data_IF_958184698011
#
_entry.id   IF_958184698011
#
_cell.length_a   1.000
_cell.length_b   1.000
_cell.length_c   1.000
_cell.angle_alpha   90.00
_cell.angle_beta   90.00
_cell.angle_gamma   90.00
#
_symmetry.space_group_name_H-M   'P 1'
#
loop_
_entity.id
_entity.type
_entity.pdbx_description
1 polymer ?
#
# COMPACT_ATOMS: atom_id res chain seq x y z
N UNK A 1 -22.71 11.70 11.21
CA UNK A 1 -21.85 11.81 11.21
C UNK A 1 -21.05 10.98 12.54
N UNK A 2 -21.68 10.70 13.36
CA UNK A 2 -20.88 9.71 14.54
C UNK A 2 -21.56 8.62 14.55
N UNK A 3 -22.19 8.59 13.76
CA UNK A 3 -22.83 6.71 13.02
C UNK A 3 -21.45 6.28 12.02
N UNK A 4 -20.47 6.88 11.49
CA UNK A 4 -19.53 6.76 10.49
C UNK A 4 -18.22 6.53 12.08
N UNK A 5 -18.40 7.38 12.51
CA UNK A 5 -17.43 7.20 13.83
C UNK A 5 -17.30 5.63 14.54
N UNK A 6 -18.44 5.62 14.91
CA UNK A 6 -19.30 4.31 15.74
C UNK A 6 -19.36 3.16 14.81
N UNK A 7 -19.31 2.91 14.00
CA UNK A 7 -19.01 2.06 12.58
C UNK A 7 -17.86 1.88 12.74
N UNK A 8 -17.00 2.58 12.15
CA UNK A 8 -15.22 2.74 12.40
C UNK A 8 -14.42 2.33 13.56
N UNK A 9 -15.18 2.78 14.58
CA UNK A 9 -14.76 2.44 15.67
C UNK A 9 -14.83 0.52 15.92
N UNK A 10 -16.36 0.61 16.01
CA UNK A 10 -16.91 -1.17 15.62
C UNK A 10 -16.07 -1.98 14.61
N UNK A 11 -16.17 -1.50 13.51
CA UNK A 11 -15.03 -2.31 12.90
C UNK A 11 -13.80 -2.13 12.71
N UNK A 12 -13.03 -1.16 13.70
CA UNK A 12 -11.69 -1.70 13.75
C UNK A 12 -11.46 -2.65 15.06
N UNK A 13 -12.45 -3.00 15.65
CA UNK A 13 -12.76 -3.52 17.12
C UNK A 13 -12.79 -4.69 16.67
N UNK A 14 -13.36 -4.80 15.82
CA UNK A 14 -14.25 -6.59 15.22
C UNK A 14 -12.74 -7.15 14.40
N UNK A 15 -12.23 -6.17 13.66
CA UNK A 15 -10.55 -6.09 12.61
C UNK A 15 -9.61 -6.74 14.13
N UNK A 16 -9.54 -5.83 14.59
CA UNK A 16 -8.60 -6.38 15.86
C UNK A 16 -9.02 -7.98 16.41
N UNK A 17 -10.03 -7.84 16.66
CA UNK A 17 -10.70 -9.05 17.55
C UNK A 17 -10.77 -10.45 16.48
N UNK A 18 -10.81 -10.07 15.40
CA UNK A 18 -11.24 -11.43 14.53
C UNK A 18 -9.93 -12.20 13.90
N UNK A 19 -8.59 -10.97 13.48
CA UNK A 19 -7.53 -11.66 13.00
C UNK A 19 -7.42 -10.98 11.26
N UNK A 20 -8.48 -10.56 10.61
CA UNK A 20 -9.08 -9.83 9.71
C UNK A 20 -7.10 -9.17 9.74
N UNK A 21 -6.38 -9.43 8.65
CA UNK A 21 -5.70 -8.08 8.18
C UNK A 21 -6.71 -6.62 7.47
N UNK A 22 -7.31 -5.79 8.35
CA UNK A 22 -7.79 -5.10 7.99
C UNK A 22 -6.43 -4.38 6.99
N UNK A 23 -6.51 -4.41 5.84
CA UNK A 23 -6.12 -3.35 4.57
C UNK A 23 -6.14 -1.94 4.79
N UNK A 24 -5.03 -1.53 4.95
CA UNK A 24 -4.42 0.19 4.89
C UNK A 24 -6.14 0.54 5.24
N UNK A 25 -6.82 0.79 6.22
CA UNK A 25 -7.58 2.06 6.39
C UNK A 25 -6.76 3.04 7.06
N UNK A 26 -5.67 3.71 6.47
CA UNK A 26 -4.82 4.14 6.86
C UNK A 26 -4.81 5.68 7.53
N UNK A 27 -3.47 5.65 8.62
CA UNK A 27 -3.27 7.04 9.32
C UNK A 27 -4.15 8.09 8.52
N UNK A 28 -4.13 8.32 7.09
CA UNK A 28 -4.43 9.43 6.39
C UNK A 28 -6.28 9.43 6.26
N UNK A 29 -6.70 8.28 6.22
CA UNK A 29 -8.47 8.44 6.78
C UNK A 29 -8.41 8.88 7.76
N UNK A 30 -7.89 8.61 8.71
CA UNK A 30 -8.05 9.27 10.03
C UNK A 30 -8.03 10.60 10.41
N UNK A 31 -6.61 10.75 9.95
CA UNK A 31 -6.35 12.24 9.80
C UNK A 31 -7.12 13.27 8.80
N UNK A 32 -7.97 13.06 7.83
CA UNK A 32 -9.06 13.52 7.18
C UNK A 32 -10.09 13.93 7.85
N UNK A 33 -10.66 12.21 8.78
CA UNK A 33 -11.59 12.38 9.59
C UNK A 33 -11.58 13.42 10.45
N UNK A 34 -10.18 13.56 11.38
CA UNK A 34 -10.15 14.49 12.39
C UNK A 34 -10.42 15.75 11.96
N UNK A 35 -9.31 16.06 10.48
CA UNK A 35 -9.44 17.47 10.26
C UNK A 35 -11.13 17.75 9.60
N UNK A 36 -12.15 17.03 9.14
CA UNK A 36 -13.18 17.20 8.90
C UNK A 36 -14.07 17.62 10.59
N UNK A 37 -14.23 16.79 11.42
CA UNK A 37 -14.69 17.08 12.28
C UNK A 37 -14.41 18.61 13.24
N UNK A 38 -13.17 18.60 13.04
CA UNK A 38 -12.74 19.88 13.68
C UNK A 38 -12.99 21.62 13.04
N UNK A 39 -13.56 21.10 11.98
CA UNK A 39 -13.61 22.15 10.63
C UNK A 39 -15.34 22.72 11.34
N UNK A 40 -16.04 21.43 10.82
CA UNK A 40 -17.29 21.15 11.71
C UNK A 40 -17.44 21.68 13.15
N UNK A 41 -16.88 21.48 13.85
CA UNK A 41 -16.87 22.07 15.51
C UNK A 41 -16.57 23.21 15.58
N UNK A 42 -15.78 23.65 14.93
CA UNK A 42 -15.48 25.30 14.30
C UNK A 42 -16.40 25.94 13.86
N UNK A 43 -17.17 25.08 12.90
CA UNK A 43 -18.10 25.93 12.07
C UNK A 43 -19.62 25.93 12.98
N UNK A 44 -19.73 25.09 13.78
CA UNK A 44 -20.91 25.22 14.67
C UNK A 44 -20.76 25.97 16.19
N UNK A 45 -19.28 26.23 16.33
CA UNK A 45 -19.35 26.14 17.41
C UNK A 45 -18.33 27.85 17.83
N UNK A 46 -17.64 28.15 16.90
CA UNK A 46 -16.29 29.07 16.58
C UNK A 46 -16.68 30.23 17.03
N UNK A 47 -17.67 30.90 16.81
CA UNK A 47 -17.99 32.26 17.07
C UNK A 47 -18.18 32.68 18.88
N UNK A 48 -18.35 31.62 19.39
CA UNK A 48 -18.09 31.70 21.23
C UNK A 48 -19.42 32.53 21.67
N UNK A 49 -19.96 33.29 20.73
CA UNK A 49 -21.34 34.29 21.35
C UNK A 49 -22.61 33.27 21.18
N UNK A 50 -22.57 32.39 20.09
CA UNK A 50 -23.95 31.83 19.87
C UNK A 50 -23.95 31.04 21.02
N UNK A 51 -24.74 30.71 22.28
CA UNK A 51 -24.88 29.44 23.33
C UNK A 51 -25.42 28.58 22.13
N UNK A 52 -25.24 27.89 21.14
CA UNK A 52 -25.99 27.00 20.45
C UNK A 52 -26.53 26.26 21.77
N UNK A 53 -27.86 25.95 21.81
CA UNK A 53 -28.18 24.66 22.94
C UNK A 53 -28.80 23.78 21.83
N UNK A 54 -28.31 22.46 22.10
CA UNK A 54 -29.07 21.73 20.71
C UNK A 54 -29.96 20.95 21.99
N UNK A 55 -30.63 19.78 21.42
CA UNK A 55 -31.78 19.43 22.32
C UNK A 55 -30.51 18.60 23.43
N UNK A 56 -31.00 18.01 25.07
CA UNK A 56 -30.18 17.19 25.50
C UNK A 56 -29.49 16.15 25.51
N UNK A 57 -30.38 15.55 24.32
CA UNK A 57 -29.52 13.93 23.67
C UNK A 57 -28.28 14.87 22.71
N UNK A 58 -28.77 15.85 21.48
CA UNK A 58 -27.59 15.70 20.80
C UNK A 58 -26.60 16.70 20.98
N UNK A 59 -26.81 17.48 22.32
CA UNK A 59 -25.46 17.90 23.02
C UNK A 59 -24.84 17.07 23.64
N UNK A 60 -25.27 15.88 24.55
CA UNK A 60 -24.14 15.07 24.95
C UNK A 60 -23.75 14.17 23.76
N UNK A 61 -23.67 13.54 22.45
CA UNK A 61 -23.66 13.06 21.48
C UNK A 61 -22.40 13.72 21.14
N UNK A 62 -22.28 15.29 20.95
CA UNK A 62 -21.48 15.78 20.77
C UNK A 62 -20.27 15.85 21.31
N UNK A 63 -20.83 15.94 22.75
CA UNK A 63 -19.71 16.05 23.41
C UNK A 63 -18.22 14.93 23.96
N UNK A 64 -19.33 13.91 23.82
CA UNK A 64 -19.11 12.16 23.46
C UNK A 64 -17.68 12.12 22.01
N UNK A 65 -18.42 12.69 21.16
CA UNK A 65 -17.69 12.79 19.76
C UNK A 65 -16.11 13.24 19.89
N UNK A 66 -16.29 14.82 20.43
CA UNK A 66 -15.24 15.54 21.35
C UNK A 66 -14.33 14.47 21.81
N UNK A 67 -14.23 13.80 22.69
CA UNK A 67 -13.58 13.19 23.45
C UNK A 67 -13.09 11.81 22.44
N UNK A 68 -13.86 10.84 21.79
CA UNK A 68 -13.58 10.15 20.72
C UNK A 68 -12.54 10.24 19.70
N UNK A 69 -12.54 11.67 19.46
CA UNK A 69 -11.41 12.51 18.23
C UNK A 69 -10.42 12.27 19.53
N UNK A 70 -10.09 12.12 20.36
CA UNK A 70 -8.17 11.82 21.01
C UNK A 70 -7.58 10.35 20.38
N UNK A 71 -9.07 9.59 20.46
CA UNK A 71 -8.53 8.03 20.39
C UNK A 71 -8.41 7.95 18.62
N UNK A 72 -8.93 8.65 17.93
CA UNK A 72 -8.51 9.00 16.24
C UNK A 72 -7.01 9.48 16.35
N UNK A 73 -6.74 10.87 16.52
CA UNK A 73 -5.43 11.04 17.23
C UNK A 73 -4.45 10.55 17.34
N UNK A 74 -4.21 9.91 18.49
CA UNK A 74 -3.46 8.78 18.75
C UNK A 74 -3.52 7.61 17.85
N UNK A 75 -4.62 7.38 17.45
CA UNK A 75 -4.42 6.08 16.74
C UNK A 75 -3.68 5.99 15.02
N UNK A 76 -4.08 7.95 14.81
CA UNK A 76 -3.04 8.06 13.41
C UNK A 76 -1.70 8.13 14.01
N UNK A 77 -1.30 8.71 15.27
CA UNK A 77 0.23 9.22 15.12
C UNK A 77 0.86 7.37 15.46
N UNK A 78 0.15 7.04 16.09
CA UNK A 78 0.48 5.30 16.26
C UNK A 78 0.66 4.86 14.74
N UNK A 79 -0.49 4.84 13.87
CA UNK A 79 0.15 4.49 12.52
C UNK A 79 1.39 4.77 11.94
N UNK A 80 1.27 6.49 11.74
CA UNK A 80 2.71 6.94 11.52
C UNK A 80 3.55 6.32 11.75
N UNK A 81 3.58 6.24 13.22
CA UNK A 81 5.29 5.69 14.22
C UNK A 81 5.23 3.94 13.56
N UNK A 82 4.24 3.56 13.65
CA UNK A 82 4.43 1.98 12.91
C UNK A 82 5.22 1.92 11.39
N UNK A 83 4.88 3.28 10.90
CA UNK A 83 5.30 3.15 9.17
C UNK A 83 6.87 4.05 9.59
N UNK A 84 7.34 4.40 10.21
CA UNK A 84 8.25 5.10 10.83
C UNK A 84 9.44 4.09 11.11
N UNK A 85 8.71 3.29 11.88
CA UNK A 85 9.33 1.78 12.78
C UNK A 85 9.51 1.26 11.24
N UNK A 86 9.04 0.77 10.55
CA UNK A 86 9.01 0.06 9.61
C UNK A 86 9.83 0.35 7.96
N UNK A 87 9.74 1.62 7.59
CA UNK A 87 10.41 2.48 6.39
C UNK A 87 10.87 3.67 6.93
N UNK A 88 11.64 3.62 8.12
CA UNK A 88 12.23 4.92 8.39
C UNK A 88 11.42 6.31 7.99
N UNK A 89 11.88 7.44 8.55
CA UNK A 89 11.24 8.69 8.36
C UNK A 89 11.72 9.30 6.94
N UNK A 90 10.21 9.70 6.51
CA UNK A 90 10.50 10.48 5.39
C UNK A 90 10.31 11.73 5.14
N UNK A 91 10.18 12.25 4.42
CA UNK A 91 9.79 14.05 4.63
C UNK A 91 8.39 14.49 4.52
N UNK A 92 7.67 13.18 4.20
CA UNK A 92 5.87 13.17 3.76
C UNK A 92 5.76 12.43 5.53
N UNK A 93 6.04 11.58 5.74
CA UNK A 93 6.07 11.15 7.37
C UNK A 93 6.07 12.14 8.20
N UNK A 94 7.09 12.82 8.23
CA UNK A 94 7.34 14.28 9.24
C UNK A 94 6.24 15.43 8.54
N UNK A 95 6.29 15.71 8.16
CA UNK A 95 4.58 16.19 7.98
C UNK A 95 3.71 15.47 8.37
N UNK A 96 3.00 14.58 8.01
CA UNK A 96 1.47 13.78 8.38
C UNK A 96 2.09 14.48 10.27
N UNK A 97 3.16 13.42 10.77
CA UNK A 97 3.05 13.44 11.91
C UNK A 97 3.15 14.55 12.59
N UNK A 98 3.61 15.66 12.03
CA UNK A 98 3.08 17.44 12.45
C UNK A 98 2.07 17.64 12.78
N UNK A 99 1.38 17.58 11.36
CA UNK A 99 -0.05 17.66 10.97
C UNK A 99 -0.73 16.91 12.74
N UNK A 100 -0.61 15.29 12.54
CA UNK A 100 -1.16 14.43 13.45
C UNK A 100 -1.06 15.00 15.04
N UNK A 101 0.16 15.46 14.90
CA UNK A 101 0.40 16.01 16.38
C UNK A 101 -0.16 17.18 17.16
N UNK A 102 -0.14 18.32 16.18
CA UNK A 102 -1.19 19.46 16.55
C UNK A 102 -2.65 19.32 16.51
N UNK A 103 -3.06 18.53 15.17
CA UNK A 103 -4.31 18.35 15.85
C UNK A 103 -4.66 17.18 17.16
N UNK A 104 -4.15 16.52 17.32
CA UNK A 104 -3.89 15.97 18.70
C UNK A 104 -3.87 17.03 19.99
N UNK A 105 -3.38 18.00 19.92
CA UNK A 105 -3.27 18.79 21.15
C UNK A 105 -4.20 19.97 20.90
N UNK A 106 -4.75 20.18 19.80
CA UNK A 106 -5.86 21.23 19.48
C UNK A 106 -7.04 20.37 19.96
N UNK A 107 -7.10 19.13 19.84
CA UNK A 107 -8.55 18.26 20.03
C UNK A 107 -8.68 18.16 21.53
N UNK A 108 -7.12 18.09 21.78
CA UNK A 108 -7.31 17.66 23.55
C UNK A 108 -7.26 19.00 24.74
N UNK A 109 -7.11 20.00 24.10
CA UNK A 109 -7.55 21.21 24.60
C UNK A 109 -8.67 21.55 24.73
N UNK A 110 -9.54 20.89 23.46
CA UNK A 110 -11.10 21.00 23.48
C UNK A 110 -11.82 20.25 24.53
N UNK A 111 -10.95 18.62 24.85
CA UNK A 111 -11.68 18.24 25.41
C UNK A 111 -11.74 18.73 27.18
N UNK A 112 -10.04 19.11 27.48
CA UNK A 112 -9.93 20.03 28.73
C UNK A 112 -10.29 20.81 29.14
N UNK A 113 -11.78 21.52 27.83
CA UNK A 113 -12.14 22.81 28.38
C UNK A 113 -13.53 22.42 28.43
N UNK A 114 -13.80 21.13 28.04
CA UNK A 114 -15.29 20.66 27.81
C UNK A 114 -15.47 20.11 29.72
N UNK A 115 -14.30 19.35 29.75
CA UNK A 115 -14.44 18.56 30.99
C UNK A 115 -14.21 19.55 32.38
N UNK A 116 -13.64 20.68 32.48
CA UNK A 116 -13.02 21.32 33.04
C UNK A 116 -14.18 22.75 33.01
N UNK A 117 -14.61 23.14 32.31
CA UNK A 117 -15.55 24.45 31.80
C UNK A 117 -17.31 24.08 32.12
N UNK A 118 -17.31 23.16 32.26
CA UNK A 118 -18.75 22.38 31.67
C UNK A 118 -19.35 23.46 30.67
N UNK A 119 -20.59 23.66 31.67
CA UNK A 119 -21.28 25.15 30.78
C UNK A 119 -20.97 26.42 30.14
N UNK A 120 -19.84 26.75 30.56
CA UNK A 120 -19.14 27.35 29.89
C UNK A 120 -18.21 27.18 28.35
N UNK A 121 -17.57 25.55 28.28
CA UNK A 121 -17.11 25.13 27.20
C UNK A 121 -16.69 25.84 25.61
N UNK A 122 -18.25 26.10 24.88
CA UNK A 122 -17.95 26.62 24.14
C UNK A 122 -17.28 28.14 23.96
N UNK A 123 -17.27 29.37 25.20
CA UNK A 123 -16.93 30.54 25.02
C UNK A 123 -15.05 29.84 24.76
N UNK A 124 -14.44 28.74 25.88
CA UNK A 124 -12.94 28.76 25.53
C UNK A 124 -12.78 28.10 24.20
N UNK A 125 -13.39 27.69 23.26
CA UNK A 125 -13.31 27.02 21.76
C UNK A 125 -12.49 28.19 20.60
N UNK A 126 -13.00 29.71 21.33
CA UNK A 126 -12.80 30.57 20.42
C UNK A 126 -11.37 31.11 20.65
N UNK A 127 -10.71 31.12 21.86
CA UNK A 127 -9.47 31.78 22.51
C UNK A 127 -8.29 30.42 21.61
N UNK A 128 -8.80 29.05 22.42
CA UNK A 128 -8.16 28.03 22.06
C UNK A 128 -7.94 28.15 20.23
N UNK A 129 -8.78 28.08 19.59
CA UNK A 129 -8.66 28.57 18.32
C UNK A 129 -7.69 29.46 17.48
N UNK A 130 -7.30 30.59 18.36
CA UNK A 130 -6.96 31.86 17.87
C UNK A 130 -5.33 31.24 18.49
N UNK A 131 -5.15 30.52 19.63
CA UNK A 131 -4.21 29.96 20.08
C UNK A 131 -3.06 29.34 19.09
N UNK A 132 -4.13 28.44 18.46
CA UNK A 132 -3.67 27.22 17.67
C UNK A 132 -3.41 27.77 16.09
N UNK A 133 -4.12 28.42 15.70
CA UNK A 133 -3.25 29.50 14.68
C UNK A 133 -2.58 30.35 14.82
N UNK A 134 -2.18 30.37 15.64
CA UNK A 134 -0.80 31.06 16.04
C UNK A 134 0.24 30.29 16.01
N UNK A 135 -0.04 28.94 16.98
CA UNK A 135 0.84 27.82 16.96
C UNK A 135 1.29 27.20 15.65
N UNK A 136 0.23 27.36 14.67
CA UNK A 136 0.17 26.37 13.42
C UNK A 136 1.18 27.37 12.25
N UNK A 137 0.84 28.62 12.32
CA UNK A 137 1.85 29.62 11.95
C UNK A 137 3.42 29.52 11.71
N UNK A 138 3.67 29.52 13.57
CA UNK A 138 4.77 29.28 13.97
C UNK A 138 5.59 28.04 13.76
N UNK A 139 4.74 27.12 13.62
CA UNK A 139 5.14 25.54 12.97
C UNK A 139 5.48 25.78 11.86
N UNK A 140 4.54 26.11 10.58
CA UNK A 140 4.70 26.53 9.65
C UNK A 140 6.50 26.91 9.14
N UNK A 141 6.54 28.18 9.56
CA UNK A 141 8.10 28.85 9.81
C UNK A 141 9.11 28.16 9.77
N UNK A 142 8.95 27.59 11.53
CA UNK A 142 10.19 26.44 11.63
C UNK A 142 10.15 24.93 10.55
N UNK A 143 8.89 25.00 10.48
CA UNK A 143 9.75 23.75 9.48
C UNK A 143 10.43 24.49 7.97
N UNK A 144 9.87 25.48 7.77
CA UNK A 144 10.26 26.33 6.48
C UNK A 144 11.51 26.98 6.60
N UNK A 145 12.29 26.84 7.47
CA UNK A 145 13.29 26.92 8.41
C UNK A 145 14.55 26.30 8.64
N UNK A 146 15.69 26.81 8.54
CA UNK A 146 16.84 25.68 8.96
C UNK A 146 16.78 25.52 10.32
N UNK A 147 15.98 25.73 11.62
CA UNK A 147 15.43 24.79 12.28
C UNK A 147 15.22 23.96 12.72
N UNK A 148 14.25 23.71 11.80
CA UNK A 148 13.34 22.12 11.25
C UNK A 148 14.02 21.60 9.86
N UNK A 149 14.78 21.37 9.43
CA UNK A 149 14.93 20.63 8.59
C UNK A 149 14.86 19.21 8.33
N UNK A 150 13.50 18.99 7.81
CA UNK A 150 12.91 17.46 7.53
C UNK A 150 13.33 17.10 6.52
N UNK A 151 14.21 17.14 5.47
CA UNK A 151 15.19 16.60 4.08
C UNK A 151 16.60 15.85 5.11
N UNK A 152 17.58 16.84 6.50
CA UNK A 152 18.32 16.17 7.37
C UNK A 152 17.94 15.29 8.06
N UNK A 153 16.58 15.30 8.58
CA UNK A 153 15.96 14.38 9.75
C UNK A 153 16.03 13.03 8.70
N UNK A 154 15.49 13.02 7.37
CA UNK A 154 14.98 11.97 7.07
C UNK A 154 16.23 11.61 6.04
N UNK A 155 17.29 12.23 5.79
CA UNK A 155 18.40 11.93 5.34
C UNK A 155 19.00 10.75 6.31
N UNK A 156 19.36 11.68 7.93
CA UNK A 156 20.16 11.01 8.78
C UNK A 156 19.72 9.53 9.37
N UNK A 157 17.96 9.55 9.09
CA UNK A 157 17.11 7.92 9.06
C UNK A 157 17.72 7.39 7.86
N UNK A 158 17.56 7.89 6.79
CA UNK A 158 17.97 6.96 6.05
C UNK A 158 19.39 5.91 5.84
N UNK A 159 20.49 6.76 6.15
CA UNK A 159 21.66 6.82 6.93
C UNK A 159 22.18 5.32 7.35
N UNK A 160 20.68 5.96 8.56
CA UNK A 160 21.26 4.92 9.96
C UNK A 160 20.23 3.29 9.79
N UNK A 161 19.45 3.46 8.56
CA UNK A 161 18.64 2.37 7.85
C UNK A 161 19.56 1.68 7.50
N UNK A 162 20.56 2.27 6.22
CA UNK A 162 21.38 1.80 5.73
C UNK A 162 22.30 0.79 6.06
N UNK A 163 23.13 1.75 7.09
CA UNK A 163 23.73 1.07 8.12
C UNK A 163 23.23 -0.37 8.90
N UNK A 164 22.34 -0.17 9.25
CA UNK A 164 21.59 -1.04 10.58
C UNK A 164 21.15 -2.26 9.29
N UNK A 165 20.80 -2.14 7.98
CA UNK A 165 20.34 -3.21 7.18
C UNK A 165 19.17 -3.36 6.89
N UNK A 166 18.50 -2.27 7.30
CA UNK A 166 16.97 -1.99 7.14
C UNK A 166 16.89 -1.61 6.22
N UNK A 167 16.97 -0.89 5.63
CA UNK A 167 16.68 0.28 4.09
C UNK A 167 18.49 -0.72 3.20
N UNK A 168 17.53 -1.41 2.22
CA UNK A 168 18.36 -1.92 0.85
C UNK A 168 18.62 -1.32 0.14
N UNK A 169 20.18 -1.29 -0.21
CA UNK A 169 20.43 -0.32 -1.56
C UNK A 169 20.31 -1.10 -2.50
N UNK A 170 19.71 -0.01 -3.64
CA UNK A 170 18.84 -0.36 -4.72
C UNK A 170 18.66 0.86 -5.55
N UNK A 171 18.26 1.27 -6.67
CA UNK A 171 18.37 1.98 -7.91
C UNK A 171 17.24 3.13 -7.30
N UNK A 172 16.20 2.74 -6.14
CA UNK A 172 15.19 3.34 -5.07
C UNK A 172 15.11 4.26 -4.17
N UNK A 173 16.12 3.71 -3.64
CA UNK A 173 17.46 4.32 -2.35
C UNK A 173 17.93 5.81 -3.49
N UNK A 174 18.87 5.17 -4.59
CA UNK A 174 19.49 6.30 -5.29
C UNK A 174 18.55 7.61 -5.31
N UNK A 175 17.57 7.61 -5.77
CA UNK A 175 16.26 8.65 -6.41
C UNK A 175 16.08 9.60 -5.34
N UNK A 176 15.71 8.57 -3.89
CA UNK A 176 15.27 9.18 -2.89
C UNK A 176 16.63 9.88 -2.26
N UNK A 177 17.72 9.70 -1.98
CA UNK A 177 18.21 10.48 -1.78
C UNK A 177 18.82 11.69 -2.40
N UNK A 178 18.59 11.59 -3.86
CA UNK A 178 18.80 12.64 -5.41
C UNK A 178 17.48 13.77 -4.89
N UNK A 179 16.37 13.66 -4.35
CA UNK A 179 15.90 14.18 -4.37
C UNK A 179 15.55 15.19 -2.69
N UNK A 180 16.57 14.62 -1.74
CA UNK A 180 16.63 15.40 -0.74
C UNK A 180 17.96 16.62 -0.61
N UNK A 181 18.05 16.79 -2.35
CA UNK A 181 18.84 18.26 -2.08
C UNK A 181 20.23 17.99 -2.58
N UNK A 182 21.11 19.09 -1.98
CA UNK A 182 22.43 19.05 -1.83
C UNK A 182 22.96 18.30 -0.95
N UNK A 183 22.67 17.88 0.35
CA UNK A 183 23.02 16.42 0.96
C UNK A 183 22.62 15.61 0.83
N UNK A 184 21.47 15.36 0.47
CA UNK A 184 21.20 13.98 -0.81
C UNK A 184 22.47 13.49 -1.80
N UNK A 185 22.32 14.18 -2.32
CA UNK A 185 22.95 14.19 -3.69
C UNK A 185 24.52 13.59 -2.85
N UNK A 186 25.40 14.60 -1.75
CA UNK A 186 26.50 14.60 -1.23
C UNK A 186 26.73 13.08 -0.46
N UNK A 187 25.75 12.37 0.18
CA UNK A 187 25.34 10.84 0.03
C UNK A 187 24.89 9.91 -0.30
N UNK A 188 24.53 10.17 -1.58
CA UNK A 188 24.36 9.24 -2.85
C UNK A 188 25.69 9.34 -3.15
N UNK A 189 26.67 10.33 -3.21
CA UNK A 189 28.40 10.03 -4.09
C UNK A 189 28.79 9.14 -2.82
N UNK A 190 29.04 9.69 -1.86
CA UNK A 190 29.26 9.13 -0.33
C UNK A 190 29.09 7.48 -0.40
N UNK A 191 28.05 6.80 -0.78
CA UNK A 191 27.48 5.57 -0.84
C UNK A 191 28.17 5.07 -2.35
N UNK A 192 28.17 5.63 -3.26
CA UNK A 192 28.58 5.16 -4.74
C UNK A 192 30.18 5.21 -5.00
N UNK A 193 31.07 5.44 -3.96
CA UNK A 193 32.37 5.45 -3.75
C UNK A 193 32.51 3.51 -3.58
N UNK A 194 31.33 2.81 -3.43
CA UNK A 194 31.50 1.24 -2.74
C UNK A 194 31.49 0.65 -4.16
N UNK A 195 31.87 -0.15 -4.77
CA UNK A 195 31.62 -1.06 -5.99
C UNK A 195 30.96 -1.87 -5.67
N UNK A 196 30.09 -2.26 -4.64
CA UNK A 196 29.23 -3.07 -4.17
C UNK A 196 27.88 -2.16 -4.97
N UNK A 197 28.17 -1.08 -4.05
CA UNK A 197 26.90 -0.27 -4.38
C UNK A 197 26.46 0.79 -5.46
N UNK A 198 27.27 0.58 -6.12
CA UNK A 198 27.66 1.64 -7.70
C UNK A 198 26.71 0.35 -8.40
N UNK A 199 26.99 -1.24 -8.27
CA UNK A 199 26.03 -2.24 -8.99
C UNK A 199 24.73 -2.33 -8.42
N UNK A 200 24.59 -1.66 -7.24
CA UNK A 200 22.99 -1.89 -6.45
C UNK A 200 22.34 -0.65 -7.32
N UNK A 201 22.89 0.63 -7.54
CA UNK A 201 22.86 1.89 -7.93
C UNK A 201 22.23 2.00 -9.43
N UNK A 202 23.04 1.25 -10.17
CA UNK A 202 22.60 0.94 -11.82
C UNK A 202 21.74 -0.16 -11.43
N UNK A 203 21.04 -0.91 -10.95
CA UNK A 203 20.35 -2.00 -11.05
C UNK A 203 19.23 -1.48 -11.10
N UNK A 204 18.38 -1.34 -11.69
CA UNK A 204 16.95 -1.50 -11.94
C UNK A 204 15.91 -2.42 -11.52
N UNK A 205 15.35 -2.51 -10.26
CA UNK A 205 14.09 -3.44 -10.52
C UNK A 205 13.88 -4.05 -11.94
N UNK A 206 13.29 -3.16 -13.02
CA UNK A 206 13.18 -3.13 -14.34
C UNK A 206 13.75 -3.47 -15.56
N UNK A 207 15.35 -3.26 -14.93
CA UNK A 207 16.36 -3.89 -15.83
C UNK A 207 16.38 -5.13 -16.27
N UNK A 208 16.39 -4.90 -17.71
CA UNK A 208 16.32 -6.59 -18.93
C UNK A 208 17.36 -7.33 -18.05
N UNK A 209 18.70 -7.17 -18.19
CA UNK A 209 19.65 -7.80 -18.37
C UNK A 209 19.53 -8.43 -17.02
N UNK A 210 18.81 -8.60 -15.94
CA UNK A 210 18.71 -9.26 -14.87
C UNK A 210 17.48 -10.51 -15.22
N UNK A 211 16.69 -10.35 -15.93
CA UNK A 211 15.83 -11.82 -16.10
C UNK A 211 16.10 -12.72 -16.61
N UNK A 212 15.74 -14.31 -15.56
CA UNK A 212 15.99 -15.21 -15.69
C UNK A 212 15.33 -16.15 -17.08
N UNK A 213 15.57 -16.47 -17.82
CA UNK A 213 15.70 -17.33 -19.00
C UNK A 213 13.83 -17.97 -19.00
N UNK A 214 13.06 -17.86 -19.67
CA UNK A 214 11.31 -18.03 -18.97
C UNK A 214 11.26 -19.92 -18.84
N UNK A 215 12.38 -20.37 -19.83
CA UNK A 215 12.35 -21.56 -20.23
C UNK A 215 13.32 -22.55 -19.16
N UNK A 216 13.73 -21.57 -18.09
CA UNK A 216 14.54 -22.05 -16.87
C UNK A 216 13.68 -22.14 -15.42
N UNK A 217 12.42 -21.22 -15.62
CA UNK A 217 11.96 -20.66 -14.69
C UNK A 217 10.60 -21.40 -14.85
N UNK A 218 9.95 -21.52 -15.91
CA UNK A 218 8.25 -22.48 -16.22
C UNK A 218 8.66 -24.05 -16.05
N UNK A 219 7.64 -23.92 -15.45
CA UNK A 219 7.81 -25.77 -14.60
C UNK A 219 6.87 -26.11 -15.78
N UNK A 220 6.88 -27.44 -16.70
CA UNK A 220 6.48 -27.66 -17.52
C UNK A 220 4.91 -29.21 -16.49
N UNK A 221 3.85 -28.63 -16.56
CA UNK A 221 2.94 -29.27 -16.05
C UNK A 221 3.59 -31.10 -16.77
N UNK A 222 2.98 -31.62 -15.66
CA UNK A 222 3.08 -33.11 -15.41
C UNK A 222 2.24 -33.78 -16.80
N UNK A 223 2.53 -35.23 -17.78
CA UNK A 223 1.95 -36.04 -18.50
C UNK A 223 1.12 -34.52 -19.99
N UNK A 224 2.11 -33.53 -20.11
CA UNK A 224 1.70 -32.26 -20.61
C UNK A 224 2.97 -32.39 -21.85
N UNK A 225 2.42 -32.53 -23.28
CA UNK A 225 3.69 -32.56 -24.38
C UNK A 225 4.77 -30.65 -23.94
N UNK A 226 6.12 -31.20 -24.61
CA UNK A 226 6.97 -30.16 -24.48
C UNK A 226 6.50 -29.08 -25.12
N UNK A 227 6.42 -27.76 -25.11
CA UNK A 227 5.82 -26.65 -24.94
C UNK A 227 6.93 -26.48 -26.75
N UNK A 228 6.61 -25.93 -28.23
CA UNK A 228 7.17 -25.46 -29.15
C UNK A 228 8.22 -24.35 -28.58
N UNK A 229 9.26 -24.71 -29.25
CA UNK A 229 10.68 -23.63 -29.17
C UNK A 229 10.33 -22.63 -29.89
N UNK A 230 9.99 -22.28 -31.02
CA UNK A 230 8.87 -21.71 -32.09
C UNK A 230 8.09 -20.36 -31.08
N UNK A 231 7.73 -20.84 -29.92
CA UNK A 231 6.79 -20.39 -28.70
C UNK A 231 7.66 -19.62 -27.67
N UNK A 232 8.88 -20.13 -27.10
CA UNK A 232 9.90 -19.59 -26.71
C UNK A 232 10.41 -18.32 -27.23
N UNK A 233 10.81 -18.59 -28.50
CA UNK A 233 11.55 -17.74 -29.68
C UNK A 233 10.88 -15.87 -29.20
N UNK A 234 9.90 -16.52 -28.95
CA UNK A 234 8.86 -14.76 -28.97
C UNK A 234 10.16 -14.13 -28.06
N UNK A 235 10.29 -14.49 -27.21
CA UNK A 235 11.07 -13.93 -26.18
C UNK A 235 10.35 -12.80 -25.36
N UNK A 236 10.76 -11.30 -25.65
CA UNK A 236 10.53 -10.29 -24.82
C UNK A 236 8.39 -10.02 -25.26
N UNK A 237 8.31 -10.74 -26.55
CA UNK A 237 6.95 -10.66 -26.90
C UNK A 237 5.78 -11.20 -26.07
N UNK A 238 6.36 -12.36 -24.89
CA UNK A 238 5.39 -12.87 -24.39
C UNK A 238 4.89 -12.37 -23.30
N UNK A 239 3.67 -11.88 -23.17
CA UNK A 239 2.93 -11.16 -22.69
C UNK A 239 3.02 -11.68 -21.14
N UNK A 240 3.41 -11.20 -20.05
CA UNK A 240 3.32 -11.78 -18.68
C UNK A 240 4.57 -12.48 -18.14
N UNK A 241 5.31 -12.79 -18.92
CA UNK A 241 6.59 -13.22 -19.04
C UNK A 241 7.43 -13.13 -17.62
N UNK A 242 7.34 -11.79 -17.67
CA UNK A 242 7.80 -11.00 -16.72
C UNK A 242 7.32 -11.07 -15.28
N UNK A 243 6.63 -11.52 -14.98
CA UNK A 243 6.46 -12.07 -13.75
C UNK A 243 7.13 -12.85 -13.24
N UNK A 244 7.38 -14.44 -14.46
CA UNK A 244 8.05 -15.68 -14.19
C UNK A 244 9.51 -14.99 -14.00
N UNK A 245 10.02 -14.37 -15.03
CA UNK A 245 11.78 -14.40 -14.76
C UNK A 245 12.32 -12.78 -14.11
N UNK A 246 11.29 -12.15 -13.03
CA UNK A 246 12.26 -11.15 -12.31
C UNK A 246 13.44 -12.13 -11.29
N UNK A 247 14.00 -11.35 -10.50
CA UNK A 247 14.90 -12.17 -10.02
C UNK A 247 14.74 -11.20 -8.57
N UNK A 248 14.00 -10.43 -8.41
CA UNK A 248 13.53 -9.92 -7.45
C UNK A 248 12.55 -10.52 -6.26
N UNK A 249 11.82 -10.85 -7.24
CA UNK A 249 10.48 -11.62 -6.76
C UNK A 249 9.20 -12.18 -7.48
N UNK A 250 9.97 -13.76 -8.14
CA UNK A 250 9.26 -14.44 -9.07
C UNK A 250 8.12 -14.98 -8.62
N UNK A 251 7.44 -14.87 -9.66
CA UNK A 251 5.70 -15.75 -9.10
C UNK A 251 6.30 -17.31 -9.92
N UNK A 252 5.52 -18.41 -9.10
CA UNK A 252 5.62 -19.41 -9.56
C UNK A 252 4.75 -19.63 -10.97
N UNK A 253 5.39 -20.11 -12.18
CA UNK A 253 4.43 -20.60 -13.68
C UNK A 253 4.91 -21.71 -13.97
N UNK A 254 3.51 -22.39 -14.41
CA UNK A 254 3.62 -23.16 -14.91
C UNK A 254 2.99 -23.57 -16.76
N UNK A 255 3.69 -23.58 -17.28
CA UNK A 255 3.24 -24.18 -18.90
C UNK A 255 2.85 -25.40 -19.24
N UNK A 256 1.77 -25.62 -20.03
CA UNK A 256 1.60 -26.86 -20.58
C UNK A 256 0.61 -26.72 -21.80
N UNK A 257 0.32 -27.57 -22.91
CA UNK A 257 0.01 -27.90 -24.17
C UNK A 257 -1.55 -28.23 -23.87
N UNK A 258 -2.67 -27.87 -24.62
CA UNK A 258 -4.05 -28.06 -24.36
C UNK A 258 -4.73 -27.30 -25.43
N UNK A 259 -6.14 -28.23 -25.95
CA UNK A 259 -6.53 -27.37 -27.23
C UNK A 259 -7.76 -27.01 -26.51
N UNK A 260 -7.56 -26.31 -26.59
CA UNK A 260 -8.12 -24.86 -25.30
C UNK A 260 -9.59 -24.54 -26.33
N UNK A 261 -9.25 -24.26 -27.92
CA UNK A 261 -10.95 -24.18 -29.15
C UNK A 261 -11.20 -25.23 -29.40
N UNK A 262 -10.95 -26.98 -28.78
CA UNK A 262 -11.28 -27.91 -29.66
C UNK A 262 -11.11 -27.64 -31.07
N UNK A 263 -10.24 -27.33 -31.72
CA UNK A 263 -9.92 -27.54 -33.19
C UNK A 263 -8.80 -28.87 -33.39
N UNK A 264 -8.90 -29.45 -32.43
CA UNK A 264 -7.56 -30.96 -32.67
C UNK A 264 -5.93 -30.41 -32.58
N UNK A 265 -5.57 -29.26 -32.33
CA UNK A 265 -4.20 -28.72 -31.76
C UNK A 265 -4.26 -27.52 -30.88
N UNK A 266 -3.09 -28.70 -30.40
CA UNK A 266 -2.90 -28.25 -28.95
C UNK A 266 -2.51 -26.32 -28.76
N UNK A 267 -2.65 -25.31 -28.18
CA UNK A 267 -2.41 -24.14 -27.94
C UNK A 267 -1.27 -24.25 -26.49
N UNK A 268 -0.43 -23.24 -26.29
CA UNK A 268 0.33 -23.46 -25.43
C UNK A 268 -0.82 -21.98 -24.06
N UNK A 269 -0.38 -22.92 -23.17
CA UNK A 269 -1.01 -22.29 -22.19
C UNK A 269 0.07 -22.17 -21.02
N UNK A 270 0.59 -20.65 -20.70
CA UNK A 270 1.11 -20.39 -19.57
C UNK A 270 0.38 -19.70 -18.52
N UNK A 271 0.64 -20.07 -17.07
CA UNK A 271 -0.29 -19.54 -16.25
C UNK A 271 0.91 -19.40 -15.09
N UNK A 272 0.53 -18.26 -13.87
CA UNK A 272 1.32 -17.93 -13.23
C UNK A 272 0.15 -17.70 -12.18
N UNK A 273 0.60 -17.35 -10.38
CA UNK A 273 -0.07 -17.12 -9.36
C UNK A 273 1.31 -16.23 -8.91
N UNK A 274 0.00 -15.35 -7.88
CA UNK A 274 0.45 -14.16 -7.02
C UNK A 274 0.66 -14.74 -5.94
N UNK A 275 1.76 -14.24 -4.72
CA UNK A 275 1.65 -14.96 -3.87
C UNK A 275 1.12 -14.31 -2.99
N UNK A 276 0.35 -12.72 -2.84
CA UNK A 276 -0.60 -12.24 -2.00
C UNK A 276 -1.67 -11.82 -2.57
N UNK A 277 -2.01 -12.63 -3.69
CA UNK A 277 -3.67 -12.98 -3.84
C UNK A 277 -4.07 -14.29 -4.44
N UNK A 278 -5.90 -15.01 -4.07
CA UNK A 278 -6.46 -15.66 -4.34
C UNK A 278 -6.55 -16.07 -5.63
N UNK A 279 -5.82 -15.57 -6.43
CA UNK A 279 -6.04 -15.59 -8.39
C UNK A 279 -5.00 -16.27 -8.80
N UNK A 280 -5.41 -17.03 -9.86
CA UNK A 280 -4.54 -17.72 -10.62
C UNK A 280 -4.59 -17.01 -12.23
N UNK A 281 -3.94 -16.86 -13.41
CA UNK A 281 -4.04 -16.25 -14.30
C UNK A 281 -3.50 -16.93 -15.64
N UNK A 282 -3.98 -17.23 -16.19
CA UNK A 282 -3.20 -18.13 -17.43
C UNK A 282 -3.70 -17.48 -19.20
N UNK A 283 -2.77 -17.47 -19.73
CA UNK A 283 -2.25 -16.63 -20.92
C UNK A 283 -2.30 -17.91 -22.24
N UNK A 284 -3.51 -17.92 -23.34
CA UNK A 284 -3.55 -18.69 -23.74
C UNK A 284 -3.19 -18.75 -25.23
N UNK A 285 -2.36 -19.21 -25.86
CA UNK A 285 -1.12 -18.80 -27.30
C UNK A 285 -1.64 -19.77 -27.88
N UNK A 286 -1.84 -19.35 -29.28
CA UNK A 286 -2.44 -19.92 -30.43
C UNK A 286 -1.81 -19.80 -31.55
N UNK A 287 -0.85 -20.82 -32.73
CA UNK A 287 0.01 -21.18 -33.24
C UNK A 287 -1.05 -20.61 -34.54
N UNK A 288 -0.33 -19.24 -35.07
CA UNK A 288 -0.86 -19.09 -37.05
C UNK A 288 0.47 -19.13 -37.76
N UNK A 289 -0.01 -18.82 -38.82
CA UNK A 289 0.91 -19.50 -40.09
C UNK A 289 2.38 -18.49 -39.84
N UNK A 290 2.53 -17.57 -39.21
CA UNK A 290 4.04 -17.15 -39.18
C UNK A 290 4.29 -16.87 -37.97
N UNK A 291 3.40 -16.76 -36.82
CA UNK A 291 3.66 -16.85 -35.37
C UNK A 291 2.85 -17.42 -34.03
N UNK A 292 3.24 -16.50 -33.00
CA UNK A 292 2.53 -17.40 -32.11
C UNK A 292 1.31 -15.86 -31.62
N UNK A 293 0.21 -15.97 -31.31
CA UNK A 293 -0.65 -14.95 -31.68
C UNK A 293 -1.34 -15.33 -29.76
N UNK A 294 -1.48 -14.15 -28.61
CA UNK A 294 -1.94 -14.10 -27.54
C UNK A 294 -3.49 -13.81 -27.81
N UNK A 295 -4.03 -15.10 -27.76
CA UNK A 295 -5.79 -15.00 -27.77
C UNK A 295 -6.86 -14.63 -26.84
N UNK A 296 -5.94 -15.45 -25.58
CA UNK A 296 -7.00 -15.14 -24.20
C UNK A 296 -5.77 -14.78 -22.71
N UNK A 297 -6.68 -14.11 -22.10
CA UNK A 297 -5.83 -14.13 -20.62
C UNK A 297 -7.01 -14.39 -19.83
N UNK A 298 -6.64 -15.00 -18.77
CA UNK A 298 -8.24 -15.82 -18.04
C UNK A 298 -7.62 -15.63 -16.47
N UNK A 299 -8.52 -15.41 -15.58
CA UNK A 299 -8.19 -15.12 -13.89
C UNK A 299 -9.29 -16.15 -13.49
N UNK A 300 -8.60 -17.15 -12.91
CA UNK A 300 -9.47 -17.74 -11.79
C UNK A 300 -9.25 -17.55 -10.58
N UNK A 301 -10.29 -16.74 -9.92
CA UNK A 301 -10.35 -16.73 -8.28
C UNK A 301 -11.05 -17.45 -7.94
N UNK A 302 -10.02 -17.36 -5.80
CA UNK A 302 -10.62 -18.39 -4.83
C UNK A 302 -11.07 -17.75 -4.13
N UNK A 303 -11.89 -18.60 -2.72
CA UNK A 303 -12.41 -17.88 -1.80
C UNK A 303 -11.13 -17.90 -1.00
N UNK A 304 -10.02 -18.74 -0.88
CA UNK A 304 -8.86 -18.16 -0.01
C UNK A 304 -7.35 -19.23 -0.71
N UNK A 305 -6.40 -18.52 0.18
CA UNK A 305 -5.63 -19.30 -0.59
C UNK A 305 -5.06 -20.68 -0.50
N UNK A 306 -5.70 -21.17 0.36
CA UNK A 306 -5.21 -23.10 0.47
C UNK A 306 -6.24 -23.39 -0.95
N UNK A 307 -7.32 -22.81 -1.26
CA UNK A 307 -8.18 -23.62 -2.29
C UNK A 307 -7.32 -23.27 -3.60
N UNK A 308 -7.10 -22.01 -3.80
CA UNK A 308 -5.58 -21.57 -4.84
C UNK A 308 -4.52 -22.42 -5.29
N UNK A 309 -3.87 -22.96 -3.74
CA UNK A 309 -2.55 -23.54 -3.41
C UNK A 309 -2.93 -25.06 -4.05
N UNK A 310 -4.30 -25.74 -3.91
CA UNK A 310 -4.67 -26.79 -4.12
C UNK A 310 -4.72 -26.31 -5.39
N UNK A 311 -5.18 -26.07 -6.21
CA UNK A 311 -5.73 -25.83 -7.87
C UNK A 311 -4.17 -25.55 -8.50
N UNK A 312 -3.32 -25.05 -7.59
CA UNK A 312 -2.16 -24.79 -8.54
C UNK A 312 -1.46 -26.00 -8.61
N UNK A 313 -1.22 -26.96 -7.43
CA UNK A 313 -0.73 -28.08 -7.34
C UNK A 313 -1.15 -28.90 -8.40
N UNK A 314 -2.92 -29.16 -8.57
CA UNK A 314 -3.21 -29.92 -9.79
C UNK A 314 -2.93 -29.43 -10.77
N UNK A 315 -2.57 -28.27 -11.40
CA UNK A 315 -2.22 -27.95 -12.52
C UNK A 315 -0.85 -27.89 -13.13
N UNK A 316 0.19 -28.14 -11.72
CA UNK A 316 1.40 -28.73 -11.47
C UNK A 316 1.34 -30.62 -12.14
N UNK A 317 0.58 -31.20 -11.98
CA UNK A 317 0.35 -32.47 -12.17
C UNK A 317 -0.73 -32.34 -13.28
N UNK A 318 -0.44 -31.53 -14.24
CA UNK A 318 -1.92 -31.81 -15.37
C UNK A 318 -2.91 -32.63 -14.96
N UNK A 319 -3.34 -32.09 -13.98
CA UNK A 319 -4.95 -32.27 -13.59
C UNK A 319 -5.50 -30.97 -13.75
N UNK A 320 -6.54 -30.90 -14.86
CA UNK A 320 -7.62 -29.81 -14.88
C UNK A 320 -8.60 -30.38 -15.94
N UNK A 321 -9.63 -29.31 -16.14
CA UNK A 321 -10.84 -29.57 -17.21
C UNK A 321 -10.79 -28.51 -18.10
N UNK A 322 -11.08 -28.36 -19.55
CA UNK A 322 -11.14 -27.10 -20.18
C UNK A 322 -12.49 -27.29 -20.23
N UNK A 323 -12.66 -26.02 -20.01
CA UNK A 323 -14.64 -25.38 -20.20
C UNK A 323 -14.48 -24.88 -21.28
N UNK A 324 -15.16 -25.47 -21.95
CA UNK A 324 -16.11 -24.37 -23.28
C UNK A 324 -16.29 -22.85 -22.77
N UNK A 325 -15.94 -22.13 -23.38
CA UNK A 325 -15.97 -20.72 -22.81
C UNK A 325 -17.24 -20.16 -23.18
N UNK A 326 -18.03 -20.14 -22.25
CA UNK A 326 -19.78 -19.70 -22.43
C UNK A 326 -19.81 -18.39 -22.53
N UNK A 327 -18.76 -17.99 -22.82
CA UNK A 327 -18.05 -16.17 -22.18
C UNK A 327 -17.48 -16.76 -20.87
N UNK A 328 -15.67 -16.32 -20.62
CA UNK A 328 -15.09 -16.44 -19.78
C UNK A 328 -15.15 -16.98 -18.58
N UNK A 329 -14.96 -18.44 -18.30
CA UNK A 329 -13.49 -18.76 -17.51
C UNK A 329 -13.00 -20.49 -17.41
N UNK A 330 -12.24 -20.47 -17.42
CA UNK A 330 -11.90 -22.22 -17.31
C UNK A 330 -12.15 -22.41 -15.83
N UNK A 331 -12.84 -23.64 -15.53
CA UNK A 331 -12.99 -23.87 -14.00
C UNK A 331 -11.61 -25.39 -13.94
N UNK A 332 -10.86 -25.14 -13.17
CA UNK A 332 -9.90 -25.89 -12.90
C UNK A 332 -10.39 -26.85 -11.53
N UNK A 333 -11.74 -27.18 -11.53
CA UNK A 333 -12.00 -28.18 -10.34
C UNK A 333 -11.96 -29.70 -10.89
N UNK A 334 -11.01 -30.48 -11.15
CA UNK A 334 -11.46 -32.01 -11.24
C UNK A 334 -10.76 -32.66 -10.52
#
# INVERSE_FOLDING_TARGET
MNIVAVIFLGGFVVSYFSGLTSAGLGSAVMLWFLILNLIFINFVYGDGTTQYQFRAGLNGFVLISIILLNAFSVLSLYGILVRVNQYSWSVERLYAFTIALFLFVLVFAYSIAIIYKKSAWMSYLGPINKAGILALIAIILIINSPIADFKRITLNSILAGVENGKIKVNSSLAYDLKQLGEKGQQAFEKLNNNPEYQKLFQTSPYEEEQRRSLKSVLIQAQNSPAMPKSWFDLGENLSSAWYCTSQYDPYPCVGFMADVNQNNQDDVVMCYSYPSSSSIDCNVWQQTEQTWELMDTQTRSFNTMKEKDQAWDNLLKGNYELKPKEWLMIDPTS
#
